data_IF_716256566964
#
_entry.id   IF_716256566964
#
_cell.length_a   1.000
_cell.length_b   1.000
_cell.length_c   1.000
_cell.angle_alpha   90.00
_cell.angle_beta   90.00
_cell.angle_gamma   90.00
#
_symmetry.space_group_name_H-M   'P 1'
#
loop_
_entity.id
_entity.type
_entity.pdbx_description
1 polymer ?
#
# COMPACT_ATOMS: atom_id res chain seq x y z
N UNK A 1 8.93 19.79 -11.69
CA UNK A 1 10.32 18.86 -11.87
C UNK A 1 10.68 17.58 -12.15
N UNK A 2 10.96 17.17 -13.61
CA UNK A 2 10.46 15.72 -13.53
C UNK A 2 11.59 14.52 -13.53
N UNK A 3 11.47 13.86 -12.01
CA UNK A 3 12.31 12.76 -11.63
C UNK A 3 13.14 12.17 -12.46
N UNK A 4 14.59 11.89 -12.66
CA UNK A 4 15.22 11.17 -13.71
C UNK A 4 14.11 9.63 -14.11
N UNK A 5 14.00 9.33 -14.96
CA UNK A 5 13.56 7.77 -15.71
C UNK A 5 14.41 6.49 -14.67
N UNK A 6 15.20 6.64 -14.28
CA UNK A 6 16.48 5.80 -13.69
C UNK A 6 16.00 5.72 -12.45
N UNK A 7 15.87 6.67 -11.59
CA UNK A 7 15.36 6.79 -10.25
C UNK A 7 14.26 6.75 -9.82
N UNK A 8 12.97 6.82 -10.77
CA UNK A 8 11.79 6.20 -10.40
C UNK A 8 12.13 4.59 -10.79
N UNK A 9 12.79 4.10 -11.48
CA UNK A 9 12.56 2.44 -11.91
C UNK A 9 13.21 1.96 -10.53
N UNK A 10 14.47 2.37 -10.02
CA UNK A 10 14.95 2.38 -8.52
C UNK A 10 14.04 2.34 -7.67
N UNK A 11 13.31 2.91 -7.22
CA UNK A 11 12.12 3.24 -6.68
C UNK A 11 10.78 2.32 -6.25
N UNK A 12 10.64 2.27 -7.84
CA UNK A 12 9.53 1.05 -8.24
C UNK A 12 10.54 -0.38 -7.57
N UNK A 13 11.20 -0.62 -8.14
CA UNK A 13 12.37 -1.94 -7.23
C UNK A 13 12.33 -2.04 -6.23
N UNK A 14 12.60 -0.69 -5.27
CA UNK A 14 12.73 -1.46 -3.69
C UNK A 14 11.29 -1.28 -3.05
N UNK A 15 10.58 -0.93 -3.73
CA UNK A 15 8.65 -0.52 -3.05
C UNK A 15 8.29 -2.16 -3.45
N UNK A 16 8.95 -2.78 -4.85
CA UNK A 16 8.46 -4.35 -5.06
C UNK A 16 8.69 -5.46 -4.01
N UNK A 17 10.28 -4.88 -4.37
CA UNK A 17 11.42 -5.61 -2.91
C UNK A 17 10.53 -5.43 -1.47
N UNK A 18 10.31 -4.27 -1.34
CA UNK A 18 9.77 -4.18 0.05
C UNK A 18 8.17 -4.78 0.60
N UNK A 19 7.46 -4.72 -0.47
CA UNK A 19 5.94 -5.52 -0.55
C UNK A 19 5.94 -6.99 -0.07
N UNK A 20 7.12 -7.76 -1.12
CA UNK A 20 7.20 -9.04 -0.58
C UNK A 20 8.16 -9.49 0.32
N UNK A 21 8.48 -8.69 1.09
CA UNK A 21 9.80 -8.58 2.17
C UNK A 21 8.76 -9.01 3.90
N UNK A 22 9.45 -9.97 4.12
CA UNK A 22 8.63 -10.94 5.51
C UNK A 22 8.92 -10.03 6.38
N UNK A 23 10.10 -9.17 6.63
CA UNK A 23 10.97 -7.98 7.52
C UNK A 23 9.63 -6.71 7.24
N UNK A 24 9.54 -6.31 6.25
CA UNK A 24 8.18 -5.36 6.04
C UNK A 24 7.36 -5.90 6.70
N UNK A 25 6.59 -7.08 6.24
CA UNK A 25 5.29 -7.15 7.01
C UNK A 25 5.30 -7.60 8.46
N UNK A 26 6.34 -7.57 9.10
CA UNK A 26 6.43 -8.09 10.46
C UNK A 26 6.14 -5.88 11.07
N UNK A 27 6.95 -5.71 10.47
CA UNK A 27 7.18 -3.98 10.69
C UNK A 27 5.57 -3.54 10.56
N UNK A 28 4.78 -3.63 9.72
CA UNK A 28 3.05 -3.39 9.19
C UNK A 28 2.57 -4.36 10.85
N UNK A 29 2.79 -5.43 10.49
CA UNK A 29 1.36 -6.08 11.87
C UNK A 29 2.33 -5.30 12.94
N UNK A 30 3.49 -4.75 13.58
CA UNK A 30 3.57 -3.90 14.65
C UNK A 30 3.38 -2.67 14.95
N UNK A 31 3.58 -2.36 13.59
CA UNK A 31 2.55 -0.65 13.03
C UNK A 31 1.06 -0.55 13.73
N UNK A 32 0.77 -1.94 12.82
CA UNK A 32 -0.84 -1.80 13.41
C UNK A 32 -1.57 -2.34 14.79
N UNK A 33 -0.27 -3.03 15.81
CA UNK A 33 -0.33 -2.90 17.11
C UNK A 33 -0.31 -1.43 18.08
N UNK A 34 0.39 -0.65 17.60
CA UNK A 34 0.75 0.51 18.48
C UNK A 34 -0.43 0.90 17.71
N UNK A 35 -0.75 1.59 16.67
CA UNK A 35 -2.20 2.32 16.29
C UNK A 35 -2.94 2.28 16.76
N UNK A 36 -3.47 0.73 17.21
CA UNK A 36 -4.32 0.06 17.93
C UNK A 36 -4.52 0.25 19.35
N UNK A 37 -3.41 0.59 19.54
CA UNK A 37 -3.14 0.77 21.55
C UNK A 37 -2.79 2.91 21.28
N UNK A 38 -3.29 3.22 20.12
CA UNK A 38 -3.23 4.83 19.98
C UNK A 38 -1.78 5.44 20.62
N UNK A 39 -0.85 4.17 20.20
CA UNK A 39 1.09 4.59 20.52
C UNK A 39 1.23 5.14 19.25
N UNK A 40 0.94 5.34 18.14
CA UNK A 40 1.13 5.62 17.08
C UNK A 40 0.22 5.97 16.05
N UNK A 41 0.89 7.37 15.30
CA UNK A 41 -0.64 7.35 14.41
C UNK A 41 -0.02 7.28 12.87
N UNK A 42 -1.48 7.90 12.09
CA UNK A 42 -1.04 7.33 10.45
C UNK A 42 0.18 7.82 10.08
N UNK A 43 0.50 9.55 10.51
CA UNK A 43 1.53 9.91 9.77
C UNK A 43 3.13 9.28 9.98
N UNK A 44 3.07 8.70 11.53
CA UNK A 44 4.26 7.94 11.98
C UNK A 44 4.79 7.10 10.40
N UNK A 45 4.01 6.62 10.15
CA UNK A 45 4.08 5.17 9.02
C UNK A 45 3.79 5.48 7.71
N UNK A 46 2.52 6.33 6.86
CA UNK A 46 2.45 7.02 5.46
C UNK A 46 3.02 8.61 5.56
N UNK A 47 3.20 8.45 4.15
CA UNK A 47 3.41 9.73 3.47
C UNK A 47 2.34 10.79 3.67
N UNK A 48 1.84 11.58 4.52
CA UNK A 48 0.66 12.14 4.45
C UNK A 48 0.39 13.07 3.53
N UNK A 49 1.19 13.66 3.14
CA UNK A 49 0.84 14.64 1.78
C UNK A 49 0.70 13.86 0.42
N UNK A 50 1.91 13.22 0.15
CA UNK A 50 1.98 12.01 -1.23
C UNK A 50 0.43 10.98 -0.94
N UNK A 51 -0.33 10.93 0.18
CA UNK A 51 -1.05 9.92 0.24
C UNK A 51 -2.35 10.63 -0.11
N UNK A 52 -1.92 11.30 0.50
CA UNK A 52 -3.75 12.41 0.38
C UNK A 52 -3.87 13.33 -0.92
N UNK A 53 -2.83 13.51 -1.59
CA UNK A 53 -2.66 13.98 -2.95
C UNK A 53 -3.05 12.67 -3.54
N UNK A 54 -2.31 11.56 -3.92
CA UNK A 54 -2.93 10.48 -4.45
C UNK A 54 -4.44 9.88 -4.43
N UNK A 55 -4.80 9.79 -3.13
CA UNK A 55 -6.41 9.30 -3.33
C UNK A 55 -7.12 10.07 -3.57
N UNK A 56 -7.09 11.48 -3.83
CA UNK A 56 -8.42 12.65 -4.03
C UNK A 56 -7.28 12.85 -5.58
N UNK A 57 -6.83 12.34 -6.35
CA UNK A 57 -6.08 12.22 -7.71
C UNK A 57 -5.41 13.60 -8.32
N UNK A 58 -4.66 13.98 -7.21
CA UNK A 58 -3.94 15.28 -7.41
C UNK A 58 -2.53 14.65 -7.67
N UNK A 59 -2.52 14.24 -8.62
CA UNK A 59 -1.02 13.74 -9.66
C UNK A 59 0.12 14.60 -9.61
N UNK A 60 0.87 14.98 -8.63
CA UNK A 60 2.12 15.41 -8.66
C UNK A 60 3.25 14.37 -9.95
N UNK A 61 3.14 14.29 -11.42
CA UNK A 61 3.77 13.68 -11.86
C UNK A 61 4.38 11.84 -11.76
N UNK A 62 3.37 11.59 -10.47
CA UNK A 62 3.26 9.97 -10.17
C UNK A 62 2.42 9.19 -10.51
N UNK A 63 2.48 8.71 -12.45
CA UNK A 63 1.58 7.60 -13.00
C UNK A 63 2.55 6.39 -12.86
N UNK A 64 2.95 6.43 -12.16
CA UNK A 64 3.50 5.17 -12.07
C UNK A 64 2.49 4.01 -10.39
N UNK A 65 1.61 4.01 -9.93
CA UNK A 65 0.94 3.31 -8.96
C UNK A 65 -0.74 2.87 -10.06
N UNK A 66 -0.79 1.77 -10.91
CA UNK A 66 -2.21 1.61 -11.70
C UNK A 66 -3.37 1.05 -10.35
N UNK A 67 -3.54 1.87 -9.88
CA UNK A 67 -4.84 1.54 -9.40
C UNK A 67 -5.79 1.32 -10.16
N UNK A 68 -6.14 -0.32 -10.99
CA UNK A 68 -7.06 -0.75 -11.46
C UNK A 68 -8.37 -0.54 -10.73
N UNK A 69 -8.80 0.78 -11.48
CA UNK A 69 -10.18 0.65 -11.42
C UNK A 69 -10.80 -0.08 -12.22
N UNK A 70 -11.02 -1.07 -11.91
CA UNK A 70 -11.42 -2.28 -12.21
C UNK A 70 -11.83 -3.50 -11.17
N UNK A 71 -13.31 -3.09 -10.10
CA UNK A 71 -13.94 -3.69 -9.49
C UNK A 71 -14.35 -3.60 -8.64
N UNK A 72 -14.93 -2.55 -8.80
CA UNK A 72 -16.17 -1.85 -8.17
C UNK A 72 -17.52 -1.96 -8.98
N UNK A 73 -18.44 -2.93 -8.26
CA UNK A 73 -19.66 -3.62 -9.12
C UNK A 73 -20.54 -2.43 -9.52
N UNK A 74 -20.86 -2.53 -11.33
CA UNK A 74 -21.27 -2.13 -11.77
C UNK A 74 -22.13 -3.36 -11.78
N UNK A 75 -23.88 -3.38 -11.73
CA UNK A 75 -24.81 -4.49 -12.18
C UNK A 75 -25.78 -3.91 -11.69
N UNK A 76 -26.88 -2.56 -11.72
CA UNK A 76 -28.25 -2.82 -11.58
C UNK A 76 -28.87 -1.34 -12.97
N UNK A 77 -28.73 -2.32 -14.12
CA UNK A 77 -29.63 -1.63 -15.02
C UNK A 77 -30.96 -2.25 -14.29
N UNK A 78 -32.52 -1.66 -15.05
CA UNK A 78 -33.05 -0.53 -15.96
C UNK A 78 -34.62 -0.66 -15.17
N UNK A 79 -35.25 0.25 -15.55
CA UNK A 79 -35.25 2.02 -16.06
C UNK A 79 -36.52 2.62 -15.75
N UNK A 80 -36.44 4.19 -15.91
CA UNK A 80 -37.98 4.71 -16.07
C UNK A 80 -37.47 6.11 -16.21
N UNK A 81 -37.07 6.29 -17.28
CA UNK A 81 -37.66 7.87 -17.76
C UNK A 81 -39.00 8.66 -17.23
N UNK A 82 -38.24 10.33 -17.37
CA UNK A 82 -39.03 10.98 -18.67
C UNK A 82 -38.42 12.55 -18.20
N UNK A 83 -38.75 13.33 -19.49
CA UNK A 83 -38.23 14.27 -19.93
C UNK A 83 -38.65 15.73 -19.13
N UNK A 84 -37.73 17.04 -19.45
CA UNK A 84 -37.89 18.02 -19.87
C UNK A 84 -36.49 19.28 -20.45
N UNK A 85 -36.96 19.77 -21.48
CA UNK A 85 -36.27 20.98 -21.76
C UNK A 85 -36.45 22.27 -20.78
N UNK A 86 -35.45 23.00 -20.81
CA UNK A 86 -35.02 23.84 -21.37
C UNK A 86 -33.53 24.92 -21.63
N UNK A 87 -33.92 25.85 -22.98
CA UNK A 87 -32.48 26.71 -22.99
C UNK A 87 -31.66 27.84 -22.10
N UNK A 88 -30.50 28.34 -22.60
CA UNK A 88 -29.92 29.57 -22.82
C UNK A 88 -29.71 30.24 -20.69
N UNK A 89 -28.53 30.40 -20.53
CA UNK A 89 -27.79 31.78 -21.44
C UNK A 89 -26.12 31.68 -21.27
N UNK A 90 -25.27 32.15 -21.86
CA UNK A 90 -23.52 32.22 -21.95
C UNK A 90 -23.31 33.78 -20.63
N UNK A 91 -22.25 33.68 -20.53
CA UNK A 91 -21.19 34.22 -19.67
C UNK A 91 -21.32 33.34 -18.30
N UNK A 92 -20.31 33.49 -17.59
CA UNK A 92 -19.05 33.95 -17.77
C UNK A 92 -17.43 32.44 -16.90
N UNK A 93 -16.44 33.17 -17.53
CA UNK A 93 -15.12 32.72 -17.41
C UNK A 93 -15.03 33.19 -15.93
N UNK A 94 -14.36 32.38 -15.10
CA UNK A 94 -13.73 32.97 -14.03
C UNK A 94 -14.39 31.64 -12.80
N UNK A 95 -13.75 30.76 -12.53
CA UNK A 95 -13.30 29.52 -11.72
C UNK A 95 -12.34 28.48 -11.94
N UNK A 96 -10.82 29.29 -11.66
CA UNK A 96 -9.74 28.24 -12.01
C UNK A 96 -9.51 28.18 -10.20
N UNK A 97 -9.79 28.07 -9.15
CA UNK A 97 -9.24 28.27 -8.30
C UNK A 97 -9.10 27.31 -6.82
N UNK A 98 -10.23 26.17 -7.14
CA UNK A 98 -10.74 25.45 -6.56
C UNK A 98 -9.72 24.42 -5.87
N UNK A 99 -8.32 24.40 -7.07
CA UNK A 99 -7.53 23.35 -6.68
C UNK A 99 -6.71 24.12 -5.15
N UNK A 100 -6.84 24.98 -5.18
CA UNK A 100 -5.91 25.71 -4.00
C UNK A 100 -5.89 24.86 -2.32
N UNK A 101 -7.45 24.78 -2.34
CA UNK A 101 -7.75 24.19 -1.19
C UNK A 101 -6.95 23.13 -0.65
N UNK A 102 -7.03 21.90 -1.49
CA UNK A 102 -6.54 20.52 -0.71
C UNK A 102 -5.22 20.61 -0.07
N UNK A 103 -3.97 21.19 -0.56
CA UNK A 103 -2.78 21.34 -0.12
C UNK A 103 -3.03 22.51 1.20
N UNK A 104 -3.83 23.40 1.85
CA UNK A 104 -4.26 23.89 2.88
C UNK A 104 -4.55 23.33 4.09
N UNK A 105 -5.12 22.18 3.85
CA UNK A 105 -5.95 21.25 5.32
C UNK A 105 -4.55 20.92 5.84
N UNK A 106 -5.09 20.94 7.16
CA UNK A 106 -3.57 20.90 8.45
C UNK A 106 -3.52 18.97 8.32
N UNK A 107 -2.64 19.03 8.93
CA UNK A 107 -2.00 17.63 9.38
C UNK A 107 -3.46 16.50 9.92
N UNK A 108 -4.07 17.22 10.80
CA UNK A 108 -4.96 16.16 11.44
C UNK A 108 -6.09 16.49 10.08
N UNK A 109 -6.72 17.13 10.18
CA UNK A 109 -7.91 16.87 8.38
C UNK A 109 -7.11 15.79 7.58
N UNK A 110 -6.30 16.19 6.98
CA UNK A 110 -5.61 14.98 6.08
C UNK A 110 -5.55 13.69 6.69
N UNK A 111 -5.24 13.77 7.89
CA UNK A 111 -5.03 12.28 8.64
C UNK A 111 -6.06 11.55 8.59
N UNK A 112 -7.66 12.62 9.20
CA UNK A 112 -8.58 12.00 9.28
C UNK A 112 -9.48 11.55 8.18
N UNK A 113 -9.37 12.21 7.17
CA UNK A 113 -9.57 12.04 5.54
C UNK A 113 -8.81 10.90 5.05
N UNK A 114 -7.18 10.40 5.44
CA UNK A 114 -7.16 9.42 4.85
C UNK A 114 -7.57 8.18 5.80
N UNK A 115 -7.43 8.24 6.99
CA UNK A 115 -8.08 7.38 7.97
C UNK A 115 -8.90 6.12 7.51
N UNK A 116 -9.69 6.55 6.92
CA UNK A 116 -11.01 5.22 6.52
C UNK A 116 -10.28 3.95 5.20
N UNK A 117 -9.62 4.62 4.68
CA UNK A 117 -8.60 4.24 3.62
C UNK A 117 -7.62 3.75 3.80
N UNK A 118 -7.00 3.99 4.21
CA UNK A 118 -5.92 3.43 5.04
C UNK A 118 -6.20 2.06 6.02
N UNK A 119 -7.10 2.43 7.18
CA UNK A 119 -7.75 1.42 7.77
C UNK A 119 -8.23 0.15 7.32
N UNK A 120 -9.23 0.43 5.98
CA UNK A 120 -9.21 -0.71 5.21
C UNK A 120 -8.23 -1.90 4.51
N UNK A 121 -7.15 -0.77 4.11
CA UNK A 121 -6.21 -1.99 3.78
C UNK A 121 -5.28 -2.30 5.15
N UNK A 122 -5.43 -1.64 5.90
CA UNK A 122 -4.43 -2.49 7.27
C UNK A 122 -5.31 -3.59 8.04
N UNK A 123 -7.16 -3.61 7.88
CA UNK A 123 -7.18 -4.82 8.23
C UNK A 123 -7.30 -5.89 7.37
N UNK A 124 -7.38 -5.76 6.32
CA UNK A 124 -7.07 -6.78 4.84
C UNK A 124 -5.29 -7.05 5.00
N UNK A 125 -4.92 -6.57 4.94
CA UNK A 125 -3.26 -6.97 5.16
C UNK A 125 -3.00 -7.62 6.94
N UNK A 126 -3.50 -7.70 7.98
CA UNK A 126 -3.15 -8.18 8.91
C UNK A 126 -4.46 -9.10 8.62
N UNK A 127 -5.79 -9.28 8.31
CA UNK A 127 -5.98 -10.80 7.86
C UNK A 127 -5.47 -11.65 7.25
N UNK A 128 -4.97 -11.24 5.70
CA UNK A 128 -4.03 -11.83 4.65
C UNK A 128 -2.57 -12.17 4.91
N UNK A 129 -1.86 -11.28 6.05
CA UNK A 129 -0.63 -11.68 6.86
C UNK A 129 -0.72 -13.19 7.85
N UNK A 130 -1.51 -12.89 8.32
CA UNK A 130 -2.13 -14.14 9.43
C UNK A 130 -2.51 -15.41 8.67
N UNK A 131 -2.75 -15.52 7.64
CA UNK A 131 -3.06 -16.46 6.92
C UNK A 131 -1.38 -16.97 6.11
N UNK A 132 -0.79 -15.94 5.48
CA UNK A 132 0.54 -16.14 4.45
C UNK A 132 1.51 -16.94 5.97
N UNK A 133 1.37 -16.51 7.36
CA UNK A 133 2.17 -16.62 8.11
C UNK A 133 1.83 -17.90 8.17
N UNK A 134 0.76 -18.46 8.73
CA UNK A 134 0.43 -19.89 8.70
C UNK A 134 0.88 -21.05 7.88
N UNK A 135 0.52 -20.57 6.48
CA UNK A 135 1.22 -21.35 5.31
C UNK A 135 2.71 -21.39 5.68
N UNK A 136 3.21 -20.74 5.29
CA UNK A 136 4.68 -20.31 5.50
C UNK A 136 4.93 -21.45 6.75
N UNK A 137 4.65 -21.21 7.84
CA UNK A 137 5.03 -21.71 9.18
C UNK A 137 4.76 -23.80 8.98
N UNK A 138 3.58 -23.89 8.61
CA UNK A 138 3.27 -24.98 7.96
C UNK A 138 4.16 -25.37 7.01
N UNK A 139 4.73 -25.04 6.04
CA UNK A 139 5.73 -25.23 5.09
C UNK A 139 7.35 -25.32 5.63
N UNK A 140 7.84 -24.38 6.37
CA UNK A 140 9.36 -24.77 6.93
C UNK A 140 8.75 -26.03 7.72
N UNK A 141 7.99 -26.07 8.70
CA UNK A 141 7.71 -27.73 9.77
C UNK A 141 7.87 -28.78 8.66
N UNK A 142 7.15 -28.92 7.77
CA UNK A 142 7.16 -29.80 6.87
C UNK A 142 8.67 -30.28 6.32
N UNK A 143 9.39 -28.89 5.70
CA UNK A 143 10.61 -29.47 5.46
C UNK A 143 11.61 -29.47 6.78
N UNK A 144 11.60 -28.74 7.90
CA UNK A 144 12.08 -29.88 8.69
C UNK A 144 11.68 -30.88 9.53
N UNK A 145 11.02 -31.04 9.14
CA UNK A 145 10.21 -32.69 9.11
C UNK A 145 10.89 -33.69 8.35
N UNK A 146 11.58 -33.49 7.31
CA UNK A 146 12.15 -34.11 5.67
C UNK A 146 10.87 -34.62 5.39
N UNK A 147 9.51 -34.47 4.98
CA UNK A 147 8.56 -34.31 4.39
C UNK A 147 8.87 -33.94 3.07
N UNK A 148 8.08 -34.66 1.95
CA UNK A 148 8.20 -34.42 1.09
C UNK A 148 7.00 -33.03 0.74
N UNK A 149 7.34 -31.69 0.63
CA UNK A 149 6.31 -31.10 0.30
C UNK A 149 5.84 -30.45 -1.38
N UNK A 150 4.67 -30.00 -1.51
CA UNK A 150 4.34 -30.39 -2.37
C UNK A 150 4.51 -28.67 -3.27
N UNK A 151 4.57 -29.12 -4.81
CA UNK A 151 4.54 -28.08 -5.96
C UNK A 151 3.20 -26.91 -5.05
N UNK A 152 2.04 -27.43 -4.60
CA UNK A 152 0.88 -26.80 -4.95
C UNK A 152 0.67 -25.83 -3.70
N UNK A 153 1.92 -26.52 -2.42
CA UNK A 153 1.49 -25.40 -1.55
C UNK A 153 2.43 -24.51 -1.49
N UNK A 154 3.90 -24.41 -2.15
CA UNK A 154 4.19 -23.39 -2.91
C UNK A 154 3.53 -22.38 -3.40
N UNK A 155 3.19 -22.67 -4.47
CA UNK A 155 2.46 -21.90 -5.25
C UNK A 155 0.99 -21.40 -4.79
N UNK A 156 0.66 -21.90 -3.73
CA UNK A 156 -0.72 -20.96 -2.93
C UNK A 156 0.24 -20.30 -2.03
N UNK A 157 1.25 -20.54 -1.33
CA UNK A 157 2.50 -19.48 -0.67
C UNK A 157 2.57 -18.25 -1.35
N UNK A 158 3.18 -18.16 -2.63
CA UNK A 158 3.60 -17.54 -4.06
C UNK A 158 2.43 -16.55 -3.74
N UNK A 159 1.19 -17.34 -4.43
CA UNK A 159 -0.10 -16.30 -4.86
C UNK A 159 -0.40 -15.13 -3.44
N UNK A 160 -0.22 -15.92 -2.11
CA UNK A 160 -0.74 -15.11 -0.92
C UNK A 160 0.11 -14.18 -0.58
N UNK A 161 1.52 -14.17 -1.28
CA UNK A 161 2.20 -13.26 -1.54
C UNK A 161 2.22 -12.10 -2.14
N UNK A 162 2.14 -12.62 -3.52
CA UNK A 162 1.41 -11.69 -4.38
C UNK A 162 0.59 -10.40 -4.09
N UNK A 163 -0.89 -11.25 -3.50
CA UNK A 163 -1.84 -10.50 -3.14
C UNK A 163 -1.85 -9.62 -1.81
N UNK A 164 -0.82 -10.23 -0.70
CA UNK A 164 -0.54 -9.27 0.45
C UNK A 164 0.60 -8.07 -0.21
N UNK A 165 1.14 -8.42 -1.27
CA UNK A 165 2.28 -7.26 -2.02
C UNK A 165 1.32 -6.14 -2.76
N UNK A 166 0.07 -6.53 -2.87
CA UNK A 166 -0.65 -5.47 -3.91
C UNK A 166 -1.15 -4.79 -2.55
N UNK A 167 -1.22 -5.15 -1.65
CA UNK A 167 -2.35 -4.54 -0.53
C UNK A 167 -1.31 -3.75 0.30
N UNK A 168 0.05 -4.33 0.33
CA UNK A 168 1.00 -2.78 0.82
C UNK A 168 1.89 -1.91 0.43
N UNK A 169 1.67 -2.45 -1.08
CA UNK A 169 1.98 -1.02 -2.06
C UNK A 169 0.88 -0.24 -2.28
N UNK A 170 -0.40 -0.10 -1.73
CA UNK A 170 -1.46 0.53 -1.09
C UNK A 170 -1.61 1.45 0.45
N UNK A 171 -0.40 0.86 0.77
CA UNK A 171 -0.04 1.33 2.31
C UNK A 171 0.70 2.71 2.38
N UNK A 172 1.13 2.88 1.15
CA UNK A 172 1.53 4.76 0.89
C UNK A 172 2.84 4.61 1.96
N UNK A 173 3.52 3.44 2.56
CA UNK A 173 4.71 3.50 3.40
C UNK A 173 6.09 4.60 3.30
N UNK A 174 6.14 5.30 4.14
CA UNK A 174 6.79 6.66 4.18
C UNK A 174 8.31 6.19 3.89
N UNK A 175 9.31 6.75 3.01
CA UNK A 175 10.35 6.37 2.90
C UNK A 175 11.62 5.87 3.90
N UNK A 176 10.99 6.63 4.92
CA UNK A 176 11.88 6.27 6.33
C UNK A 176 11.63 4.79 7.20
N UNK A 177 10.26 4.47 6.85
CA UNK A 177 9.76 3.07 7.45
C UNK A 177 10.42 2.18 6.28
N UNK A 178 10.73 2.33 5.05
CA UNK A 178 11.25 1.36 4.25
C UNK A 178 12.88 1.01 3.97
N UNK A 179 13.52 2.27 4.63
CA UNK A 179 15.05 2.37 5.23
C UNK A 179 15.31 1.60 6.14
N UNK A 180 14.50 1.87 6.88
CA UNK A 180 14.77 1.13 8.33
C UNK A 180 14.62 -0.47 8.48
N UNK A 181 13.95 -1.20 6.88
CA UNK A 181 13.47 -2.65 6.91
C UNK A 181 15.04 -2.79 6.09
N UNK A 182 15.29 -1.65 4.91
CA UNK A 182 16.62 -2.04 4.35
C UNK A 182 18.04 -2.35 5.26
N UNK A 183 18.02 -1.02 6.20
CA UNK A 183 19.18 -1.59 7.38
C UNK A 183 18.76 -3.07 8.73
N UNK A 184 17.92 -3.33 8.75
CA UNK A 184 17.95 -4.43 9.35
C UNK A 184 17.97 -5.23 8.27
N UNK A 185 17.28 -5.46 7.19
CA UNK A 185 18.01 -6.40 6.17
C UNK A 185 19.94 -6.56 6.21
N UNK A 186 20.24 -5.80 6.34
CA UNK A 186 21.28 -5.35 5.82
C UNK A 186 22.36 -6.51 7.34
N UNK A 187 21.84 -6.16 8.04
CA UNK A 187 22.14 -6.38 9.38
C UNK A 187 21.92 -7.73 9.65
N UNK A 188 21.16 -8.37 9.23
CA UNK A 188 20.62 -10.08 9.27
C UNK A 188 21.77 -10.41 8.11
N UNK A 189 21.89 -10.09 6.67
CA UNK A 189 23.01 -10.36 5.95
C UNK A 189 24.64 -10.76 6.59
N UNK A 190 24.80 -9.50 7.11
CA UNK A 190 25.86 -9.71 8.02
C UNK A 190 26.46 -10.72 8.73
N UNK A 191 25.30 -10.93 9.57
CA UNK A 191 25.68 -12.00 10.62
C UNK A 191 25.04 -13.35 10.16
N UNK A 192 24.44 -13.75 8.91
CA UNK A 192 24.53 -14.84 8.16
C UNK A 192 26.10 -15.07 7.80
N UNK A 193 26.47 -14.07 6.96
CA UNK A 193 27.83 -13.77 6.58
C UNK A 193 28.73 -14.08 7.19
N UNK A 194 28.51 -13.61 8.83
CA UNK A 194 29.63 -13.98 9.71
C UNK A 194 29.26 -15.31 10.59
N UNK A 195 28.38 -15.90 10.72
CA UNK A 195 27.97 -17.07 10.49
C UNK A 195 28.03 -18.48 10.05
N UNK A 196 28.57 -18.10 8.37
CA UNK A 196 29.37 -19.05 7.35
C UNK A 196 30.23 -19.06 7.68
N UNK A 197 31.34 -18.33 8.17
CA UNK A 197 33.41 -18.47 8.29
C UNK A 197 33.51 -18.94 9.20
N UNK A 198 32.62 -19.69 10.41
CA UNK A 198 32.84 -20.66 11.36
C UNK A 198 32.90 -21.91 11.04
#
# INVERSE_FOLDING_TARGET
MKLPKELRMEKKKTIEAFSKCFVSMNLISDFIASYKTSETQLRDFVDLDSTFRSVNGEHEDFNDLEIKDSEIFENVEDDESEEKDDENDFEDSENSEENSGLSDLSILEKEENLRPHIEKNLDYFQKSFKKLTKLKLHYLNSLELRKKTSPNEKKKIDLNLDLISETVKNLFVNQNRIDDVVGLLNKYTLEVLSSKRK
#
